data_IF_663825764576
#
_entry.id   IF_663825764576
#
_cell.length_a   1.000
_cell.length_b   1.000
_cell.length_c   1.000
_cell.angle_alpha   90.00
_cell.angle_beta   90.00
_cell.angle_gamma   90.00
#
_symmetry.space_group_name_H-M   'P 1'
#
loop_
_entity.id
_entity.type
_entity.pdbx_description
1 polymer ?
#
# COMPACT_ATOMS: atom_id res chain seq x y z
N UNK A 1 -2.29 68.05 -3.03
CA UNK A 1 -4.14 67.45 -2.85
C UNK A 1 -3.74 66.58 -3.16
N UNK A 2 -2.92 65.18 -1.93
CA UNK A 2 -2.78 63.88 -2.84
C UNK A 2 -3.22 63.06 -1.37
N UNK A 3 -3.69 63.90 -0.30
CA UNK A 3 -4.24 62.76 0.22
C UNK A 3 -5.62 62.06 0.83
N UNK A 4 -6.50 62.87 0.01
CA UNK A 4 -7.93 62.09 -0.01
C UNK A 4 -7.80 60.86 -0.85
N UNK A 5 -7.39 60.80 -1.99
CA UNK A 5 -7.53 59.80 -2.91
C UNK A 5 -7.25 58.36 -2.40
N UNK A 6 -5.78 58.29 -1.56
CA UNK A 6 -5.61 56.98 -1.23
C UNK A 6 -6.89 56.26 -0.46
N UNK A 7 -7.09 57.07 0.55
CA UNK A 7 -7.76 56.46 1.64
C UNK A 7 -9.06 55.99 1.30
N UNK A 8 -9.63 56.58 -0.42
CA UNK A 8 -11.07 55.57 -0.61
C UNK A 8 -10.41 54.82 -1.64
N UNK A 9 -9.13 54.85 -1.93
CA UNK A 9 -8.75 53.11 -2.86
C UNK A 9 -8.62 52.38 -1.56
N UNK A 10 -7.51 52.33 -1.05
CA UNK A 10 -7.76 51.13 0.54
C UNK A 10 -8.90 50.94 0.80
N UNK A 11 -9.90 51.54 1.08
CA UNK A 11 -11.74 51.45 1.49
C UNK A 11 -12.30 50.62 0.66
N UNK A 12 -12.32 51.08 -0.59
CA UNK A 12 -12.50 50.19 -1.32
C UNK A 12 -12.44 48.88 -2.10
N UNK A 13 -11.08 48.93 -1.83
CA UNK A 13 -10.21 47.02 -1.92
C UNK A 13 -10.66 46.63 -0.73
N UNK A 14 -10.93 47.08 0.34
CA UNK A 14 -10.27 46.25 1.23
C UNK A 14 -11.95 46.14 1.49
N UNK A 15 -13.11 46.58 1.19
CA UNK A 15 -14.33 46.18 0.73
C UNK A 15 -14.77 45.18 0.13
N UNK A 16 -14.04 45.24 -1.02
CA UNK A 16 -14.01 44.21 -2.28
C UNK A 16 -13.32 42.99 -1.87
N UNK A 17 -12.54 42.76 -1.24
CA UNK A 17 -11.84 41.55 -1.02
C UNK A 17 -12.63 41.05 0.85
N UNK A 18 -13.39 41.71 1.45
CA UNK A 18 -14.41 41.41 2.28
C UNK A 18 -15.11 40.69 1.94
N UNK A 19 -15.88 41.28 0.78
CA UNK A 19 -17.36 40.88 -0.05
C UNK A 19 -16.89 39.42 -1.25
N UNK A 20 -16.02 39.37 -1.24
CA UNK A 20 -15.74 38.25 -2.09
C UNK A 20 -14.97 37.14 -1.50
N UNK A 21 -14.76 37.50 -0.05
CA UNK A 21 -14.48 36.67 1.09
C UNK A 21 -15.97 35.79 1.66
N UNK A 22 -16.49 36.94 1.56
CA UNK A 22 -18.07 36.38 2.46
C UNK A 22 -18.73 35.64 0.61
N UNK A 23 -18.49 35.90 -0.23
CA UNK A 23 -19.25 35.56 -0.84
C UNK A 23 -18.73 33.98 -1.20
N UNK A 24 -17.18 33.57 -1.23
CA UNK A 24 -16.38 32.33 -1.32
C UNK A 24 -16.88 31.88 -0.05
N UNK A 25 -16.91 32.29 0.99
CA UNK A 25 -17.27 31.21 2.11
C UNK A 25 -19.21 30.63 1.58
N UNK A 26 -19.79 31.57 1.64
CA UNK A 26 -21.07 31.41 1.53
C UNK A 26 -21.41 30.55 0.60
N UNK A 27 -20.51 30.44 -0.69
CA UNK A 27 -20.74 29.50 -1.92
C UNK A 27 -20.18 28.14 -1.02
N UNK A 28 -19.15 28.22 -0.54
CA UNK A 28 -18.76 26.84 0.22
C UNK A 28 -19.63 26.01 0.85
N UNK A 29 -20.49 27.02 1.78
CA UNK A 29 -21.46 26.61 3.49
C UNK A 29 -22.58 26.07 1.86
N UNK A 30 -23.02 27.15 0.50
CA UNK A 30 -24.42 26.92 0.25
C UNK A 30 -24.07 25.42 -0.62
N UNK A 31 -22.78 25.05 -1.30
CA UNK A 31 -22.19 23.88 -2.18
C UNK A 31 -22.13 22.62 -1.01
N UNK A 32 -21.51 23.32 -0.15
CA UNK A 32 -21.85 21.73 1.43
C UNK A 32 -22.94 21.57 1.69
N UNK A 33 -23.78 22.60 1.80
CA UNK A 33 -25.33 22.08 1.92
C UNK A 33 -26.09 21.55 1.12
N UNK A 34 -26.11 22.00 -0.64
CA UNK A 34 -26.68 21.46 -1.57
C UNK A 34 -25.92 19.67 -1.42
N UNK A 35 -24.60 19.55 -2.01
CA UNK A 35 -23.79 17.86 -1.83
C UNK A 35 -24.39 17.23 -0.32
N UNK A 36 -24.67 17.88 0.80
CA UNK A 36 -25.57 17.10 2.16
C UNK A 36 -26.99 17.09 1.55
N UNK A 37 -27.23 17.79 0.92
CA UNK A 37 -28.81 17.59 0.39
C UNK A 37 -29.23 16.18 -0.34
N UNK A 38 -28.29 15.63 -1.45
CA UNK A 38 -27.91 15.11 -2.67
C UNK A 38 -27.36 13.63 -1.84
N UNK A 39 -26.62 13.98 -0.97
CA UNK A 39 -26.64 12.87 0.08
C UNK A 39 -27.44 12.08 0.86
N UNK A 40 -28.70 12.38 0.56
CA UNK A 40 -29.89 11.88 0.92
C UNK A 40 -30.77 11.34 -0.15
N UNK A 41 -30.28 9.88 -0.87
CA UNK A 41 -31.27 9.14 -1.72
C UNK A 41 -32.52 9.38 -0.59
N UNK A 42 -33.90 9.75 -1.24
CA UNK A 42 -35.13 9.10 -0.62
C UNK A 42 -35.41 7.68 -0.05
N UNK A 43 -35.45 7.89 1.11
CA UNK A 43 -36.10 7.14 1.64
C UNK A 43 -37.68 7.10 1.73
N UNK A 44 -38.74 7.05 0.98
CA UNK A 44 -39.72 6.68 1.00
C UNK A 44 -40.08 7.11 -0.42
N UNK A 45 -41.34 5.52 -0.61
CA UNK A 45 -42.07 5.23 -1.43
C UNK A 45 -41.33 4.43 -2.29
N UNK A 46 -41.18 3.08 -2.01
CA UNK A 46 -40.92 1.71 -2.81
C UNK A 46 -41.77 0.75 -1.94
N UNK A 47 -42.35 0.22 -0.62
CA UNK A 47 -42.97 -0.45 -0.75
C UNK A 47 -44.20 -1.46 -1.06
N UNK A 48 -43.87 -2.54 -1.54
CA UNK A 48 -44.75 -3.59 -2.54
C UNK A 48 -43.70 -3.60 -4.12
N UNK A 49 -43.27 -4.90 -4.41
CA UNK A 49 -43.32 -5.44 -5.59
C UNK A 49 -42.62 -6.77 -5.26
N UNK A 50 -42.25 -8.04 -5.38
CA UNK A 50 -42.06 -8.90 -5.68
C UNK A 50 -40.69 -9.85 -5.17
N UNK A 51 -40.59 -10.84 -4.30
CA UNK A 51 -40.73 -12.24 -4.48
C UNK A 51 -39.24 -12.71 -4.83
N UNK A 52 -38.66 -13.43 -3.77
CA UNK A 52 -37.86 -14.61 -3.42
C UNK A 52 -36.50 -14.97 -4.54
N UNK A 53 -35.67 -14.57 -3.84
CA UNK A 53 -33.77 -15.39 -4.12
C UNK A 53 -33.27 -15.16 -2.51
N UNK A 54 -32.69 -16.37 -2.75
CA UNK A 54 -31.69 -16.07 -1.05
C UNK A 54 -30.71 -15.59 -1.06
N UNK A 55 -30.10 -14.64 -0.71
CA UNK A 55 -28.67 -14.01 -0.59
C UNK A 55 -28.20 -13.82 1.11
N UNK A 56 -27.68 -14.74 1.37
CA UNK A 56 -26.66 -15.20 2.88
C UNK A 56 -26.46 -13.54 3.61
N UNK A 57 -27.20 -14.19 4.98
CA UNK A 57 -27.44 -13.07 5.92
C UNK A 57 -25.64 -12.91 6.17
N UNK A 58 -25.36 -11.68 5.82
CA UNK A 58 -23.80 -10.59 6.29
C UNK A 58 -24.21 -10.63 7.83
N UNK A 59 -23.17 -10.99 8.00
CA UNK A 59 -23.35 -10.31 10.18
C UNK A 59 -23.05 -9.25 10.71
N UNK A 60 -24.38 -9.35 11.75
CA UNK A 60 -24.01 -8.34 12.63
C UNK A 60 -22.65 -7.54 12.76
N UNK A 61 -21.50 -8.37 13.63
CA UNK A 61 -20.40 -8.24 13.80
C UNK A 61 -19.34 -7.44 13.31
N UNK A 62 -19.44 -7.60 12.10
CA UNK A 62 -18.55 -6.12 11.25
C UNK A 62 -19.36 -4.81 11.66
N UNK A 63 -20.24 -4.43 11.69
CA UNK A 63 -21.19 -2.86 12.61
C UNK A 63 -20.20 -2.51 13.89
N UNK A 64 -20.47 -3.54 14.84
CA UNK A 64 -19.65 -3.69 16.12
C UNK A 64 -18.14 -3.11 16.20
N UNK A 65 -17.52 -4.24 15.38
CA UNK A 65 -15.83 -4.12 15.18
C UNK A 65 -16.05 -2.40 14.48
N UNK A 66 -16.31 -2.11 13.39
CA UNK A 66 -15.98 -0.52 13.07
C UNK A 66 -16.49 0.64 14.38
N UNK A 67 -17.35 0.11 15.27
CA UNK A 67 -17.67 1.13 15.97
C UNK A 67 -16.38 1.13 17.52
N UNK A 68 -15.74 -0.06 17.25
CA UNK A 68 -14.94 0.44 18.48
C UNK A 68 -13.50 0.71 18.18
N UNK A 69 -13.17 1.41 17.10
CA UNK A 69 -12.06 1.96 16.92
C UNK A 69 -12.16 3.19 17.16
N UNK A 70 -10.56 3.18 18.32
CA UNK A 70 -10.98 4.96 18.86
C UNK A 70 -10.91 6.38 17.92
N UNK A 71 -11.57 6.83 18.96
CA UNK A 71 -12.09 8.30 17.91
C UNK A 71 -11.62 8.85 19.00
N UNK A 72 -11.16 10.67 18.34
CA UNK A 72 -10.71 11.71 19.01
C UNK A 72 -11.61 13.05 18.38
N UNK A 73 -11.78 14.11 19.29
CA UNK A 73 -11.87 15.26 18.81
C UNK A 73 -10.72 16.30 18.39
N UNK A 74 -10.70 16.91 17.44
CA UNK A 74 -9.65 17.37 16.65
C UNK A 74 -9.66 18.57 17.40
N UNK A 75 -8.20 19.24 17.63
CA UNK A 75 -8.03 20.38 18.59
C UNK A 75 -6.92 21.67 17.90
N UNK A 76 -7.20 22.57 16.94
CA UNK A 76 -6.18 22.75 16.59
C UNK A 76 -4.86 23.50 17.71
N UNK A 77 -5.22 23.59 19.20
CA UNK A 77 -3.94 24.00 19.64
C UNK A 77 -3.36 22.86 19.95
N UNK A 78 -3.70 21.51 19.67
CA UNK A 78 -2.75 20.30 20.56
C UNK A 78 -2.27 19.89 19.30
N UNK A 79 -2.40 20.22 18.08
CA UNK A 79 -1.96 19.42 16.55
C UNK A 79 -1.49 20.55 15.96
N UNK A 80 -0.74 21.49 16.67
CA UNK A 80 0.11 22.39 15.98
C UNK A 80 1.66 21.66 15.46
N UNK A 81 2.12 20.62 15.43
CA UNK A 81 3.21 20.33 14.97
C UNK A 81 2.74 19.20 14.03
N UNK A 82 1.85 18.71 13.67
CA UNK A 82 1.26 18.08 12.54
C UNK A 82 1.16 18.92 10.99
N UNK A 83 2.29 18.31 10.21
CA UNK A 83 2.30 19.58 8.68
C UNK A 83 0.82 18.76 7.94
N UNK A 84 0.39 19.74 7.59
CA UNK A 84 -1.58 19.16 7.45
C UNK A 84 -2.17 18.88 7.76
N UNK A 85 -2.88 19.35 8.54
CA UNK A 85 -4.20 18.44 9.18
C UNK A 85 -5.46 18.09 8.12
N UNK A 86 -5.43 17.05 7.02
CA UNK A 86 -6.01 16.90 6.29
C UNK A 86 -6.28 15.69 6.32
N UNK A 87 -8.11 15.46 6.20
CA UNK A 87 -8.12 13.89 5.72
C UNK A 87 -8.11 13.32 4.27
N UNK A 88 -7.36 12.67 4.15
CA UNK A 88 -6.83 11.97 3.02
C UNK A 88 -8.04 11.24 2.21
N UNK A 89 -8.95 10.36 2.61
CA UNK A 89 -10.46 10.27 2.30
C UNK A 89 -11.05 10.87 1.37
N UNK A 90 -11.54 12.24 2.26
CA UNK A 90 -12.44 13.63 1.32
C UNK A 90 -11.32 14.64 0.96
N UNK A 91 -10.28 14.92 1.16
CA UNK A 91 -9.27 15.97 0.53
C UNK A 91 -9.49 17.46 1.26
N UNK A 92 -10.13 16.67 2.51
CA UNK A 92 -10.26 18.34 3.55
C UNK A 92 -9.90 18.23 4.48
N UNK A 93 -9.73 19.73 5.26
CA UNK A 93 -8.66 19.97 6.28
C UNK A 93 -9.63 19.79 7.52
N UNK A 94 -9.17 19.13 8.79
CA UNK A 94 -10.22 18.77 9.62
C UNK A 94 -10.29 20.15 10.61
N UNK A 95 -11.42 20.20 10.89
CA UNK A 95 -12.11 21.53 11.79
C UNK A 95 -11.91 21.47 13.20
N UNK A 96 -12.02 22.46 14.05
CA UNK A 96 -11.91 22.25 15.44
C UNK A 96 -13.33 21.94 16.07
N UNK A 97 -13.24 20.71 17.09
CA UNK A 97 -14.22 19.48 17.31
C UNK A 97 -14.37 18.55 16.63
N UNK A 98 -14.05 18.68 15.04
CA UNK A 98 -14.46 17.43 14.32
C UNK A 98 -14.06 16.01 15.13
N UNK A 99 -14.96 14.60 14.68
CA UNK A 99 -14.56 13.90 14.78
C UNK A 99 -13.53 13.34 14.17
N UNK A 100 -12.60 12.13 14.03
CA UNK A 100 -11.63 11.60 13.72
C UNK A 100 -11.57 10.17 14.52
N UNK A 101 -11.67 9.56 13.45
CA UNK A 101 -11.02 8.04 14.33
C UNK A 101 -9.26 7.87 14.19
N UNK A 102 -9.20 7.24 14.59
CA UNK A 102 -7.68 7.45 14.96
C UNK A 102 -7.00 5.22 14.55
N UNK A 103 -6.62 5.65 13.42
CA UNK A 103 -5.95 3.86 13.23
C UNK A 103 -5.23 3.05 14.09
N UNK A 104 -5.30 2.03 14.93
CA UNK A 104 -4.63 1.66 16.06
C UNK A 104 -3.83 1.01 15.98
N UNK A 105 -2.99 1.26 14.50
CA UNK A 105 -1.38 0.48 14.24
C UNK A 105 -0.37 1.81 13.99
N UNK A 106 -0.82 2.64 12.86
CA UNK A 106 -0.11 3.78 12.10
C UNK A 106 -0.38 5.09 12.79
N UNK A 107 -1.43 5.59 13.90
CA UNK A 107 -2.08 6.43 14.15
C UNK A 107 -2.62 7.87 13.20
N UNK A 108 -2.50 7.45 11.94
CA UNK A 108 -3.52 8.06 10.99
C UNK A 108 -4.54 8.23 11.19
N UNK A 109 -5.02 9.55 11.16
CA UNK A 109 -6.33 10.00 11.32
C UNK A 109 -7.41 10.16 10.32
N UNK A 110 -8.70 9.88 10.31
CA UNK A 110 -9.30 10.36 8.91
C UNK A 110 -10.63 11.13 9.90
N UNK A 111 -11.70 11.54 8.90
CA UNK A 111 -12.79 12.12 9.15
C UNK A 111 -14.02 10.65 9.84
N UNK A 112 -14.61 10.55 10.67
CA UNK A 112 -15.48 9.70 10.87
C UNK A 112 -16.52 8.88 10.30
N UNK A 113 -16.91 9.80 9.40
CA UNK A 113 -18.00 9.25 8.29
C UNK A 113 -17.11 8.79 6.88
N UNK A 114 -15.88 9.38 6.57
CA UNK A 114 -15.71 8.73 5.81
C UNK A 114 -14.74 7.45 5.67
N UNK A 115 -14.09 7.53 6.75
CA UNK A 115 -13.43 6.08 7.10
C UNK A 115 -14.67 5.10 7.15
N UNK A 116 -15.87 5.36 8.16
CA UNK A 116 -16.74 4.70 8.03
C UNK A 116 -17.80 3.41 7.20
N UNK A 117 -17.81 4.59 5.72
CA UNK A 117 -18.07 4.32 4.96
C UNK A 117 -17.48 3.62 4.22
N UNK A 118 -15.92 4.14 4.34
CA UNK A 118 -14.95 3.76 3.13
C UNK A 118 -14.69 1.47 4.00
N UNK A 119 -15.07 1.77 5.08
CA UNK A 119 -14.68 0.43 5.83
C UNK A 119 -16.47 -0.89 5.32
N UNK A 120 -17.56 0.28 5.72
CA UNK A 120 -18.88 -0.29 5.49
C UNK A 120 -18.88 -1.43 3.77
N UNK A 121 -18.35 -0.33 2.99
CA UNK A 121 -18.61 -0.73 1.54
C UNK A 121 -17.51 -1.98 1.08
N UNK A 122 -16.68 -2.09 2.20
CA UNK A 122 -15.65 -3.80 1.60
C UNK A 122 -15.91 -4.40 2.80
N UNK A 123 -17.20 -4.91 3.26
CA UNK A 123 -17.20 -5.96 4.14
C UNK A 123 -17.32 -7.89 3.94
N UNK A 124 -16.11 -7.27 2.67
CA UNK A 124 -15.61 -9.03 2.56
C UNK A 124 -14.62 -9.20 2.72
N UNK A 125 -14.00 -9.44 4.39
CA UNK A 125 -12.42 -10.64 4.54
C UNK A 125 -11.49 -10.13 4.03
N UNK A 126 -10.94 -8.85 3.91
CA UNK A 126 -9.70 -8.57 3.28
C UNK A 126 -8.88 -6.80 3.95
N UNK A 127 -8.82 -6.79 5.32
CA UNK A 127 -8.18 -5.88 5.78
C UNK A 127 -7.73 -6.13 7.85
N UNK A 128 -7.01 -6.06 7.81
CA UNK A 128 -6.03 -6.43 9.27
C UNK A 128 -6.99 -5.46 11.01
N UNK A 129 -7.55 -4.90 9.96
CA UNK A 129 -8.36 -3.50 11.24
C UNK A 129 -9.16 -4.22 12.15
N UNK A 130 -10.49 -5.26 11.52
CA UNK A 130 -11.60 -5.72 11.96
C UNK A 130 -10.44 -7.21 13.07
N UNK A 131 -9.29 -7.09 12.59
CA UNK A 131 -8.79 -8.49 13.72
C UNK A 131 -8.30 -8.17 14.85
N UNK A 132 -7.63 -7.06 15.04
CA UNK A 132 -7.15 -5.97 16.33
C UNK A 132 -8.25 -6.34 17.70
N UNK A 133 -9.80 -6.02 17.44
CA UNK A 133 -10.63 -5.65 18.37
C UNK A 133 -10.52 -6.94 18.84
N UNK A 134 -10.28 -8.54 18.04
CA UNK A 134 -10.80 -9.54 18.76
C UNK A 134 -9.77 -10.24 19.72
N UNK A 135 -8.87 -9.59 19.93
CA UNK A 135 -7.49 -9.42 20.65
C UNK A 135 -7.19 -8.27 21.49
N UNK A 136 -8.70 -8.03 22.42
CA UNK A 136 -7.93 -7.52 24.17
C UNK A 136 -9.23 -8.82 25.10
N UNK A 137 -8.39 -9.51 25.95
CA UNK A 137 -8.90 -10.38 26.73
C UNK A 137 -9.68 -10.29 27.89
N UNK A 138 -10.53 -10.74 27.70
CA UNK A 138 -11.95 -11.09 29.03
C UNK A 138 -11.17 -12.14 29.67
N UNK A 139 -10.55 -12.08 30.69
CA UNK A 139 -9.98 -13.42 31.48
C UNK A 139 -11.44 -13.76 32.15
N UNK A 140 -12.25 -14.94 32.20
CA UNK A 140 -12.82 -15.44 33.09
C UNK A 140 -12.02 -16.61 33.30
N UNK A 141 -11.93 -16.84 34.55
CA UNK A 141 -11.23 -18.18 35.28
C UNK A 141 -12.05 -19.52 35.28
N UNK A 142 -11.07 -20.44 34.99
CA UNK A 142 -11.69 -21.60 35.07
C UNK A 142 -10.38 -22.25 36.15
N UNK A 143 -10.75 -22.61 37.38
CA UNK A 143 -9.83 -23.64 38.61
C UNK A 143 -9.64 -25.15 37.87
N UNK A 144 -8.48 -25.34 37.93
CA UNK A 144 -7.72 -26.62 38.14
C UNK A 144 -8.00 -28.15 37.24
N UNK A 145 -6.61 -28.22 36.84
CA UNK A 145 -6.78 -29.63 37.43
C UNK A 145 -5.30 -29.52 36.50
N UNK A 146 -4.31 -30.78 37.09
CA UNK A 146 -3.05 -30.92 36.40
C UNK A 146 -3.02 -32.06 36.95
N UNK A 147 -1.66 -33.19 37.02
CA UNK A 147 -1.39 -33.59 35.38
C UNK A 147 -1.69 -35.12 35.23
N UNK A 148 -0.92 -35.83 34.03
CA UNK A 148 -0.86 -37.14 33.85
C UNK A 148 -0.01 -37.07 32.28
N UNK A 149 0.71 -37.70 32.60
CA UNK A 149 1.62 -38.40 31.77
C UNK A 149 0.93 -38.81 30.34
N UNK A 150 1.73 -38.62 29.27
CA UNK A 150 1.55 -39.55 28.31
C UNK A 150 2.89 -39.36 27.40
N UNK A 151 3.76 -40.00 27.14
CA UNK A 151 5.18 -40.56 26.64
C UNK A 151 4.55 -41.14 25.14
N UNK A 152 4.52 -40.43 24.13
CA UNK A 152 4.59 -41.12 22.54
C UNK A 152 5.85 -41.21 21.98
N UNK A 153 6.00 -41.88 21.53
CA UNK A 153 7.56 -42.05 20.86
C UNK A 153 7.46 -41.63 19.54
N UNK A 154 9.06 -41.24 19.44
CA UNK A 154 8.66 -40.18 18.37
C UNK A 154 9.46 -41.04 17.00
N UNK A 155 8.58 -41.26 16.17
CA UNK A 155 8.65 -42.27 14.94
C UNK A 155 9.14 -40.87 13.83
N UNK A 156 9.70 -40.41 13.16
CA UNK A 156 10.04 -40.31 12.41
C UNK A 156 9.37 -40.16 11.00
N UNK A 157 8.47 -39.44 10.86
CA UNK A 157 7.95 -38.96 10.07
C UNK A 157 8.50 -38.05 9.09
N UNK A 158 9.04 -38.65 8.04
CA UNK A 158 9.75 -37.35 7.47
C UNK A 158 8.42 -36.49 6.95
N UNK A 159 8.97 -35.17 7.22
CA UNK A 159 7.93 -34.00 7.06
C UNK A 159 7.53 -33.60 5.81
N UNK A 160 5.70 -33.85 5.81
CA UNK A 160 5.30 -33.00 4.16
C UNK A 160 5.53 -31.53 4.33
N UNK A 161 6.87 -31.47 4.98
CA UNK A 161 6.71 -29.34 4.81
C UNK A 161 8.57 -29.68 3.73
N UNK A 162 8.20 -29.02 2.39
CA UNK A 162 9.09 -28.99 1.71
C UNK A 162 9.83 -27.93 2.13
N UNK A 163 9.29 -26.40 2.73
CA UNK A 163 10.14 -25.20 3.64
C UNK A 163 11.24 -26.11 4.52
N UNK A 164 11.02 -26.71 5.12
CA UNK A 164 11.43 -27.62 6.25
C UNK A 164 12.58 -28.10 5.69
N UNK A 165 12.71 -28.92 4.30
CA UNK A 165 13.64 -30.22 3.77
C UNK A 165 14.20 -29.22 3.01
N UNK A 166 14.28 -27.60 2.78
CA UNK A 166 14.73 -26.86 1.79
C UNK A 166 16.11 -26.81 2.83
N UNK A 167 15.50 -26.19 3.77
CA UNK A 167 16.14 -25.03 5.08
C UNK A 167 17.34 -26.28 5.62
N UNK A 168 16.92 -27.57 6.13
CA UNK A 168 17.61 -28.47 6.44
C UNK A 168 18.80 -29.42 5.24
N UNK A 169 18.43 -28.85 4.15
CA UNK A 169 19.48 -29.29 2.83
C UNK A 169 19.95 -28.20 2.37
N UNK A 170 19.44 -27.88 1.40
CA UNK A 170 20.49 -26.77 0.44
C UNK A 170 20.36 -25.36 1.77
N UNK A 171 19.02 -25.13 2.75
CA UNK A 171 19.66 -23.99 3.45
C UNK A 171 20.44 -23.79 4.70
N UNK A 172 21.20 -25.41 4.61
CA UNK A 172 22.62 -25.62 5.52
C UNK A 172 22.46 -25.47 6.91
N UNK A 173 20.83 -25.41 7.25
CA UNK A 173 21.36 -25.60 8.65
C UNK A 173 20.67 -27.13 9.12
N UNK A 174 21.17 -27.58 10.55
CA UNK A 174 21.12 -28.85 10.69
C UNK A 174 19.87 -28.81 12.06
N UNK A 175 19.61 -27.93 12.42
CA UNK A 175 17.95 -27.93 13.27
C UNK A 175 17.58 -26.69 13.48
N UNK A 176 16.08 -26.86 12.92
CA UNK A 176 15.04 -25.91 13.19
C UNK A 176 14.60 -25.65 14.31
N UNK A 177 14.94 -24.63 15.21
CA UNK A 177 14.68 -24.06 16.33
C UNK A 177 13.23 -23.62 16.92
N UNK A 178 12.73 -22.76 16.04
CA UNK A 178 11.43 -21.93 16.20
C UNK A 178 10.69 -21.60 15.06
N UNK A 179 10.11 -22.17 14.73
CA UNK A 179 8.60 -21.04 13.84
C UNK A 179 7.74 -20.28 14.45
N UNK A 180 8.44 -18.62 14.30
CA UNK A 180 7.22 -17.80 14.79
C UNK A 180 6.25 -16.97 13.58
N UNK A 181 5.26 -16.90 13.86
CA UNK A 181 4.39 -16.50 12.88
C UNK A 181 5.29 -14.69 13.13
N UNK A 182 5.16 -14.10 11.95
CA UNK A 182 5.31 -12.37 11.43
C UNK A 182 4.06 -11.80 10.94
N UNK A 183 4.03 -10.15 10.88
CA UNK A 183 3.43 -9.34 10.23
C UNK A 183 4.46 -9.12 9.23
N UNK A 184 3.26 -8.79 7.97
CA UNK A 184 4.02 -8.84 7.00
C UNK A 184 2.91 -8.60 5.69
N UNK A 185 1.95 -9.71 5.48
CA UNK A 185 1.50 -9.90 4.38
C UNK A 185 0.15 -9.66 4.33
N UNK A 186 -1.08 -8.62 3.71
CA UNK A 186 -1.81 -9.04 3.20
C UNK A 186 -3.02 -10.16 2.73
N UNK A 187 -2.26 -10.59 2.31
CA UNK A 187 -2.40 -11.46 1.67
C UNK A 187 -1.73 -13.18 1.54
N UNK A 188 -0.59 -13.29 2.26
CA UNK A 188 0.03 -14.32 2.61
C UNK A 188 0.88 -14.83 3.76
N UNK A 189 0.64 -16.10 4.23
CA UNK A 189 1.01 -16.23 5.78
C UNK A 189 2.64 -16.02 5.41
N UNK A 190 3.12 -14.97 6.30
CA UNK A 190 4.91 -14.93 7.26
C UNK A 190 5.06 -15.33 8.23
N UNK A 191 5.61 -16.17 8.42
CA UNK A 191 6.73 -16.51 9.45
C UNK A 191 8.32 -16.82 8.83
N UNK A 192 8.92 -16.41 10.36
CA UNK A 192 10.29 -16.57 11.06
C UNK A 192 10.79 -17.80 11.11
N UNK A 193 11.58 -18.73 10.35
CA UNK A 193 12.12 -19.62 10.42
C UNK A 193 13.26 -19.56 11.13
N UNK A 194 13.83 -20.49 12.86
CA UNK A 194 14.79 -19.63 13.43
C UNK A 194 15.57 -21.08 13.34
N UNK A 195 17.03 -21.07 12.81
CA UNK A 195 18.09 -22.35 12.92
C UNK A 195 19.11 -22.26 13.46
N UNK A 196 19.89 -23.05 13.53
CA UNK A 196 21.21 -22.69 13.79
C UNK A 196 22.53 -22.09 12.97
N UNK A 197 22.10 -21.77 11.67
CA UNK A 197 22.53 -21.40 10.21
C UNK A 197 22.16 -20.18 10.39
N UNK A 198 21.44 -19.69 11.01
CA UNK A 198 20.65 -18.10 10.81
C UNK A 198 18.93 -18.24 10.87
N UNK A 199 18.55 -17.19 10.21
CA UNK A 199 16.60 -17.06 10.10
C UNK A 199 16.32 -16.71 9.00
N UNK A 200 15.16 -17.46 8.78
CA UNK A 200 15.21 -17.40 7.18
C UNK A 200 13.58 -16.83 7.41
N UNK A 201 13.17 -16.23 6.77
CA UNK A 201 11.66 -15.54 6.28
C UNK A 201 10.85 -16.39 4.79
N UNK A 202 9.76 -16.92 5.54
CA UNK A 202 8.92 -17.78 4.31
C UNK A 202 7.95 -16.94 4.20
N UNK A 203 7.43 -16.64 3.34
CA UNK A 203 5.81 -16.63 2.98
C UNK A 203 5.05 -17.68 1.98
N UNK A 204 4.37 -18.35 2.82
CA UNK A 204 3.18 -19.43 2.45
C UNK A 204 1.92 -18.84 2.09
N UNK A 205 0.85 -19.43 0.63
CA UNK A 205 0.41 -19.11 0.65
C UNK A 205 -0.98 -20.52 -0.12
N UNK A 206 -1.51 -20.87 0.46
CA UNK A 206 -2.58 -22.59 0.18
C UNK A 206 -3.63 -22.19 -1.06
N UNK A 207 -3.30 -21.69 -1.71
CA UNK A 207 -4.69 -20.62 -2.63
C UNK A 207 -3.99 -20.56 -4.10
N UNK A 208 -2.78 -20.31 -3.95
CA UNK A 208 -2.49 -19.64 -5.10
C UNK A 208 -1.40 -20.47 -5.69
N UNK A 209 -1.14 -20.70 -7.09
CA UNK A 209 0.46 -21.52 -7.32
C UNK A 209 1.38 -20.65 -7.16
N UNK A 210 2.39 -21.43 -7.84
CA UNK A 210 4.38 -20.74 -7.31
C UNK A 210 4.11 -19.38 -8.19
N UNK A 211 3.55 -19.29 -9.52
CA UNK A 211 3.80 -18.00 -10.22
C UNK A 211 3.98 -16.55 -9.81
N UNK A 212 3.17 -16.34 -8.67
CA UNK A 212 3.23 -15.11 -8.14
C UNK A 212 4.03 -15.30 -7.19
N UNK A 213 5.21 -15.97 -6.35
CA UNK A 213 6.21 -15.89 -5.86
C UNK A 213 7.20 -15.99 -6.83
N UNK A 214 7.44 -16.64 -8.01
CA UNK A 214 8.25 -17.05 -8.74
C UNK A 214 8.74 -15.46 -9.39
N UNK A 215 7.65 -14.55 -9.75
CA UNK A 215 7.83 -13.24 -10.07
C UNK A 215 8.49 -12.18 -9.19
N UNK A 216 7.57 -12.42 -7.63
CA UNK A 216 8.00 -12.00 -6.67
C UNK A 216 9.98 -11.98 -6.38
N UNK A 217 10.31 -13.75 -6.32
CA UNK A 217 11.88 -13.78 -6.15
C UNK A 217 12.58 -13.19 -7.38
N UNK A 218 12.06 -12.94 -8.52
CA UNK A 218 12.55 -12.75 -9.89
C UNK A 218 12.72 -11.27 -9.70
N UNK A 219 11.92 -10.50 -9.22
CA UNK A 219 11.92 -8.90 -8.84
C UNK A 219 13.04 -8.92 -7.48
N UNK A 220 13.02 -9.35 -6.52
CA UNK A 220 13.70 -9.51 -5.18
C UNK A 220 15.38 -9.70 -5.85
N UNK A 221 15.23 -10.40 -7.24
CA UNK A 221 16.71 -11.02 -7.70
C UNK A 221 17.11 -10.03 -8.45
N UNK A 222 16.55 -9.45 -9.12
CA UNK A 222 16.56 -8.31 -10.22
C UNK A 222 17.28 -7.19 -9.50
N UNK A 223 16.79 -6.75 -8.20
CA UNK A 223 17.09 -5.58 -7.61
C UNK A 223 18.32 -6.19 -6.18
N UNK A 224 18.35 -7.15 -5.93
CA UNK A 224 19.63 -7.77 -5.36
C UNK A 224 20.84 -7.58 -6.12
N UNK A 225 20.64 -7.84 -7.33
CA UNK A 225 21.87 -7.79 -8.10
C UNK A 225 22.07 -6.30 -8.52
N UNK A 226 21.41 -5.33 -8.00
CA UNK A 226 22.27 -3.89 -8.80
C UNK A 226 23.18 -3.01 -7.31
N UNK A 227 23.14 -4.13 -6.63
CA UNK A 227 24.10 -3.77 -5.52
C UNK A 227 24.00 -2.55 -4.82
N UNK A 228 22.46 -1.78 -4.90
CA UNK A 228 22.53 -0.85 -4.64
C UNK A 228 21.61 -0.47 -3.79
N UNK A 229 20.24 -0.75 -3.23
CA UNK A 229 19.36 -0.52 -2.27
C UNK A 229 19.28 -1.86 -1.33
N UNK A 230 19.21 -1.72 -0.47
CA UNK A 230 19.31 -3.63 0.26
C UNK A 230 17.98 -4.21 -0.37
N UNK A 231 17.69 -5.62 0.10
CA UNK A 231 16.39 -6.43 -0.48
C UNK A 231 16.77 -7.64 0.17
N UNK A 232 15.56 -8.56 0.29
CA UNK A 232 15.31 -9.72 1.05
C UNK A 232 16.45 -11.08 -0.28
N UNK A 233 17.26 -11.23 -0.11
CA UNK A 233 17.94 -12.13 -0.70
C UNK A 233 16.74 -13.64 -1.25
N UNK A 234 16.24 -13.53 -2.24
CA UNK A 234 15.38 -14.49 -2.36
C UNK A 234 16.30 -15.73 -2.38
N UNK A 235 15.86 -17.14 -2.18
CA UNK A 235 16.29 -18.27 -1.87
C UNK A 235 15.53 -19.36 -3.00
N UNK A 236 14.62 -19.59 -2.60
CA UNK A 236 13.50 -20.58 -3.21
C UNK A 236 12.06 -20.12 -3.16
N UNK A 237 11.71 -21.03 -4.53
CA UNK A 237 10.51 -20.95 -4.58
C UNK A 237 9.78 -22.54 -4.86
N UNK A 238 8.43 -22.63 -4.39
CA UNK A 238 8.27 -23.96 -4.45
C UNK A 238 6.62 -24.23 -4.33
N UNK A 239 5.98 -25.14 -4.48
CA UNK A 239 4.95 -25.79 -4.49
C UNK A 239 4.35 -26.40 -2.71
N UNK A 240 3.11 -26.00 -2.45
CA UNK A 240 2.70 -27.14 -1.75
C UNK A 240 2.31 -28.46 -1.64
N UNK A 241 2.68 -29.29 -0.94
CA UNK A 241 2.00 -30.91 -1.32
C UNK A 241 0.40 -30.58 -1.47
N UNK A 242 -0.49 -29.65 -0.98
CA UNK A 242 -1.71 -30.49 -0.56
C UNK A 242 -2.32 -28.85 -1.17
N UNK A 243 -1.73 -28.29 -1.99
CA UNK A 243 -1.83 -27.08 -2.52
C UNK A 243 -1.24 -26.26 -2.73
N UNK A 244 -1.06 -24.83 -2.97
CA UNK A 244 -0.59 -23.60 -2.76
C UNK A 244 1.24 -23.46 -3.13
N UNK A 245 1.90 -22.69 -2.72
CA UNK A 245 2.91 -22.15 -2.72
C UNK A 245 3.50 -21.77 -1.63
N UNK A 246 4.97 -21.38 -2.04
CA UNK A 246 5.57 -20.80 -0.60
C UNK A 246 6.98 -20.33 -1.51
N UNK A 247 7.57 -19.08 -0.69
CA UNK A 247 8.80 -18.39 -1.08
C UNK A 247 9.60 -18.21 0.37
N UNK A 248 11.39 -19.04 0.26
CA UNK A 248 12.16 -18.85 1.49
C UNK A 248 13.00 -17.55 0.81
N UNK A 249 13.05 -16.59 1.55
CA UNK A 249 14.41 -15.17 1.78
C UNK A 249 15.03 -15.34 2.97
N UNK A 250 16.29 -14.33 2.80
CA UNK A 250 16.68 -13.98 3.85
C UNK A 250 15.74 -12.78 5.12
N UNK A 251 15.85 -13.65 6.35
CA UNK A 251 15.30 -12.97 7.03
C UNK A 251 16.08 -11.54 8.07
N UNK A 252 15.43 -10.92 7.32
CA UNK A 252 16.12 -9.18 7.84
C UNK A 252 15.39 -8.70 9.21
N UNK A 253 16.59 -8.97 10.23
CA UNK A 253 15.79 -7.69 11.45
C UNK A 253 15.72 -6.65 11.12
N UNK A 254 14.71 -6.11 11.13
CA UNK A 254 14.62 -4.59 11.64
C UNK A 254 14.95 -4.31 12.64
N UNK A 255 15.38 -2.66 12.63
CA UNK A 255 15.22 -1.70 13.52
C UNK A 255 14.59 -0.46 13.93
N UNK A 256 14.65 -0.18 14.96
CA UNK A 256 13.96 0.59 15.84
C UNK A 256 13.00 2.16 15.13
N UNK A 257 13.83 2.78 13.79
CA UNK A 257 14.01 3.85 13.35
C UNK A 257 13.76 3.85 12.08
N UNK A 258 13.00 5.10 11.30
CA UNK A 258 12.33 4.95 10.46
C UNK A 258 12.86 5.49 9.34
N UNK A 259 14.49 5.08 9.57
CA UNK A 259 15.55 4.95 8.45
C UNK A 259 15.62 6.07 8.04
N UNK A 260 17.24 7.03 7.67
CA UNK A 260 17.35 8.07 6.61
C UNK A 260 17.27 8.17 5.49
N UNK A 261 15.80 9.07 5.17
CA UNK A 261 15.45 9.42 3.98
C UNK A 261 16.37 9.65 2.81
N UNK A 262 17.38 10.34 3.21
CA UNK A 262 17.90 10.75 2.20
C UNK A 262 19.14 9.52 1.63
N UNK A 263 19.27 8.59 2.55
CA UNK A 263 20.04 7.37 2.20
C UNK A 263 19.10 6.46 1.31
N UNK A 264 17.55 6.25 1.54
CA UNK A 264 16.74 5.95 0.56
C UNK A 264 16.49 6.71 -0.22
N UNK A 265 16.55 7.63 -0.35
CA UNK A 265 16.39 8.68 -1.95
C UNK A 265 17.70 8.19 -2.59
N UNK A 266 19.20 8.40 -2.06
CA UNK A 266 20.27 8.38 -2.66
C UNK A 266 20.30 6.59 -3.14
N UNK A 267 19.95 5.71 -2.46
CA UNK A 267 19.92 3.99 -2.52
C UNK A 267 18.90 3.75 -3.67
N UNK A 268 18.08 4.47 -4.03
CA UNK A 268 16.95 4.27 -4.61
C UNK A 268 17.49 4.46 -6.13
N UNK A 269 17.68 5.95 -6.78
CA UNK A 269 18.20 6.15 -7.38
C UNK A 269 19.70 5.68 -7.95
N UNK A 270 20.46 4.86 -7.22
CA UNK A 270 21.53 3.94 -7.55
C UNK A 270 21.21 2.74 -8.53
N UNK A 271 19.59 2.55 -7.34
CA UNK A 271 19.19 0.97 -8.32
C UNK A 271 18.59 1.27 -9.50
N UNK A 272 17.83 2.51 -9.95
CA UNK A 272 17.59 2.89 -11.24
C UNK A 272 18.43 3.27 -12.37
N UNK A 273 19.44 3.71 -11.36
CA UNK A 273 20.75 3.78 -12.25
C UNK A 273 21.50 2.54 -13.14
N UNK A 274 22.14 1.35 -12.04
CA UNK A 274 22.18 0.71 -12.32
C UNK A 274 21.06 -1.00 -12.85
N UNK A 275 20.16 -1.33 -12.59
CA UNK A 275 19.03 -1.51 -13.16
C UNK A 275 18.75 -1.13 -14.66
N UNK A 276 19.66 -1.75 -15.87
CA UNK A 276 18.91 -1.54 -17.25
C UNK A 276 18.22 -2.43 -17.68
N UNK A 277 17.73 -2.25 -19.01
CA UNK A 277 17.23 -3.17 -19.58
C UNK A 277 17.36 -2.74 -21.18
N UNK A 278 17.93 -3.84 -22.22
CA UNK A 278 18.44 -4.06 -23.21
C UNK A 278 16.85 -4.17 -24.01
N UNK A 279 15.98 -5.34 -23.46
CA UNK A 279 14.63 -5.57 -24.33
C UNK A 279 13.63 -4.39 -24.03
N UNK A 280 14.17 -3.38 -23.61
CA UNK A 280 12.80 -2.35 -23.85
C UNK A 280 12.02 -2.36 -22.62
N UNK A 281 11.15 -1.91 -22.18
CA UNK A 281 10.14 -1.54 -20.83
C UNK A 281 9.30 -3.08 -20.90
N UNK A 282 8.84 -3.42 -19.79
CA UNK A 282 8.64 -4.54 -19.12
C UNK A 282 9.36 -5.34 -18.00
N UNK A 283 9.17 -6.85 -18.31
CA UNK A 283 10.20 -7.92 -17.23
C UNK A 283 9.57 -8.76 -18.41
N UNK A 284 10.59 -10.28 -17.28
CA UNK A 284 11.14 -11.61 -18.11
C UNK A 284 9.72 -12.25 -17.63
N UNK A 285 8.52 -11.74 -16.54
CA UNK A 285 7.65 -12.42 -16.58
C UNK A 285 6.38 -11.33 -15.79
N UNK A 286 5.28 -11.38 -16.18
CA UNK A 286 4.02 -11.29 -15.71
C UNK A 286 3.96 -11.26 -14.41
N UNK A 287 3.51 -10.29 -13.84
CA UNK A 287 3.49 -10.29 -11.75
C UNK A 287 2.18 -10.25 -11.33
N UNK A 288 2.16 -8.94 -10.15
CA UNK A 288 0.74 -8.58 -9.59
C UNK A 288 1.52 -7.36 -8.99
N UNK A 289 0.27 -6.09 -9.13
CA UNK A 289 0.29 -5.39 -7.59
C UNK A 289 -1.25 -5.37 -7.18
N UNK A 290 -0.47 -5.61 -5.79
CA UNK A 290 -1.58 -6.59 -4.93
C UNK A 290 -1.81 -7.99 -5.90
N UNK A 291 -3.18 -7.83 -5.60
CA UNK A 291 -3.89 -9.16 -5.96
C UNK A 291 -3.86 -8.81 -7.77
N UNK A 292 -4.05 -7.95 -8.31
CA UNK A 292 -3.79 -7.34 -9.81
C UNK A 292 -3.19 -8.13 -10.84
N UNK A 293 -3.52 -8.63 -11.92
CA UNK A 293 -2.41 -9.05 -12.63
C UNK A 293 -1.59 -7.94 -13.36
N UNK A 294 -0.35 -7.92 -13.26
CA UNK A 294 0.53 -6.79 -14.16
C UNK A 294 1.44 -7.42 -15.22
N UNK A 295 0.65 -7.15 -16.36
CA UNK A 295 1.09 -7.56 -17.11
C UNK A 295 2.68 -7.04 -18.02
N UNK A 296 3.62 -7.31 -18.60
CA UNK A 296 4.82 -7.65 -18.17
C UNK A 296 5.63 -7.50 -19.81
N UNK A 297 4.61 -7.93 -20.86
CA UNK A 297 4.90 -8.15 -22.24
C UNK A 297 6.37 -7.11 -22.77
N UNK A 298 7.12 -7.12 -23.31
CA UNK A 298 8.15 -6.27 -23.92
C UNK A 298 7.86 -5.40 -24.49
N UNK A 299 7.83 -4.34 -24.54
CA UNK A 299 7.68 -2.85 -25.52
C UNK A 299 9.04 -2.55 -25.28
N UNK A 300 9.36 -1.57 -26.99
CA UNK A 300 10.31 -0.80 -27.01
C UNK A 300 10.08 1.05 -27.04
N UNK A 301 8.21 1.28 -26.77
CA UNK A 301 7.78 2.68 -26.68
C UNK A 301 7.32 2.49 -24.96
N UNK A 302 7.50 3.14 -24.00
CA UNK A 302 6.81 3.75 -22.70
C UNK A 302 5.80 3.63 -22.96
N UNK A 303 5.39 5.27 -24.02
CA UNK A 303 3.66 5.74 -24.26
C UNK A 303 3.30 4.67 -24.36
N UNK A 304 3.26 3.58 -25.04
CA UNK A 304 2.79 1.87 -25.40
C UNK A 304 2.43 1.42 -24.24
N UNK A 305 3.65 1.36 -23.62
CA UNK A 305 3.60 -0.06 -22.64
C UNK A 305 2.73 0.53 -21.32
N UNK A 306 3.14 1.94 -21.19
CA UNK A 306 2.15 2.58 -20.01
C UNK A 306 0.67 2.78 -20.26
N UNK A 307 0.12 2.88 -21.32
CA UNK A 307 -0.71 3.20 -21.84
C UNK A 307 -1.64 1.89 -22.14
N UNK A 308 -1.10 0.95 -22.57
CA UNK A 308 -1.64 -1.03 -22.64
C UNK A 308 -1.85 -1.09 -21.44
N UNK A 309 -0.31 -1.61 -20.89
CA UNK A 309 -0.54 -2.36 -20.17
C UNK A 309 -0.24 -2.31 -18.05
N UNK A 310 -0.53 -0.84 -18.26
CA UNK A 310 -0.85 0.06 -17.13
C UNK A 310 -2.47 0.78 -17.20
N UNK A 311 -2.51 1.64 -17.73
CA UNK A 311 -3.58 2.30 -17.84
C UNK A 311 -4.55 1.47 -18.30
N UNK A 312 -4.78 0.91 -19.46
CA UNK A 312 -5.79 0.73 -20.62
C UNK A 312 -6.17 -0.81 -19.65
N UNK A 313 -5.04 -1.54 -19.34
CA UNK A 313 -5.68 -2.92 -18.32
C UNK A 313 -6.82 -2.39 -17.19
N UNK A 314 -6.29 -1.45 -16.09
CA UNK A 314 -7.07 -1.36 -15.16
C UNK A 314 -8.19 -0.07 -15.56
N UNK A 315 -8.30 0.41 -16.48
CA UNK A 315 -9.60 0.77 -16.79
C UNK A 315 -10.87 -0.48 -17.57
N UNK A 316 -10.24 -1.25 -18.46
CA UNK A 316 -10.50 -2.26 -19.15
C UNK A 316 -11.24 -3.18 -17.98
N UNK A 317 -10.35 -3.47 -16.72
CA UNK A 317 -11.00 -4.19 -15.46
C UNK A 317 -11.71 -3.46 -14.85
N UNK A 318 -12.04 -2.19 -14.14
CA UNK A 318 -13.13 -1.71 -13.86
C UNK A 318 -14.00 -1.32 -14.63
N UNK A 319 -13.86 -1.55 -15.93
CA UNK A 319 -15.51 -1.10 -16.77
C UNK A 319 -16.39 -2.94 -16.78
N UNK A 320 -15.11 -3.66 -16.77
CA UNK A 320 -15.78 -5.01 -16.71
C UNK A 320 -16.27 -5.52 -15.33
N UNK A 321 -15.77 -5.10 -14.28
CA UNK A 321 -15.67 -5.30 -12.71
C UNK A 321 -17.51 -4.67 -12.40
N UNK A 322 -17.56 -3.15 -12.96
CA UNK A 322 -18.41 -1.93 -12.35
C UNK A 322 -19.49 -1.68 -13.72
N UNK A 323 -19.02 -1.89 -14.92
CA UNK A 323 -19.92 -1.82 -15.91
C UNK A 323 -19.40 0.07 -16.02
N UNK A 324 -18.05 0.95 -15.52
CA UNK A 324 -18.39 2.45 -15.52
C UNK A 324 -17.54 2.83 -16.75
N UNK A 325 -18.57 3.27 -17.85
CA UNK A 325 -18.17 3.24 -18.91
C UNK A 325 -17.66 5.08 -19.11
N UNK A 326 -18.23 5.97 -18.21
CA UNK A 326 -17.43 6.98 -17.85
C UNK A 326 -16.18 7.46 -17.80
N UNK A 327 -15.69 6.17 -16.67
CA UNK A 327 -14.04 6.51 -16.44
C UNK A 327 -13.51 5.50 -17.52
N UNK A 328 -14.09 4.64 -17.94
CA UNK A 328 -13.12 3.54 -19.32
C UNK A 328 -12.95 4.77 -20.40
N UNK A 329 -14.48 5.32 -21.25
CA UNK A 329 -14.41 6.69 -22.08
C UNK A 329 -12.84 7.70 -22.52
N UNK A 330 -13.07 8.00 -20.87
CA UNK A 330 -12.03 9.19 -20.45
C UNK A 330 -10.95 8.77 -20.35
N UNK A 331 -10.56 7.93 -19.50
CA UNK A 331 -9.31 7.56 -19.48
C UNK A 331 -8.66 6.67 -20.86
N UNK A 332 -9.54 6.13 -22.10
CA UNK A 332 -8.90 5.98 -23.06
C UNK A 332 -8.93 7.27 -23.80
N UNK A 333 -9.76 7.87 -23.88
CA UNK A 333 -9.26 9.51 -24.27
C UNK A 333 -7.54 9.55 -23.55
N UNK A 334 -7.72 9.87 -22.45
CA UNK A 334 -6.09 10.40 -22.53
C UNK A 334 -5.00 9.20 -22.85
N UNK A 335 -5.27 8.23 -23.06
CA UNK A 335 -4.22 7.13 -23.06
C UNK A 335 -4.12 7.43 -24.71
N UNK A 336 -5.05 7.53 -25.12
CA UNK A 336 -4.78 8.35 -26.82
C UNK A 336 -4.03 9.48 -26.96
N UNK A 337 -4.06 10.70 -26.19
CA UNK A 337 -3.32 11.84 -26.66
C UNK A 337 -2.54 12.50 -25.02
N UNK A 338 -1.59 11.37 -24.41
CA UNK A 338 -0.63 11.27 -23.33
C UNK A 338 0.51 11.38 -24.41
N UNK A 339 0.58 11.67 -25.81
CA UNK A 339 2.04 11.54 -26.34
C UNK A 339 3.09 12.67 -25.96
N UNK A 340 1.99 14.09 -26.02
CA UNK A 340 2.08 15.52 -25.68
C UNK A 340 2.82 15.69 -24.32
N UNK A 341 2.99 14.69 -23.04
CA UNK A 341 2.84 14.80 -21.70
C UNK A 341 4.47 14.32 -21.36
N UNK A 342 5.02 13.51 -22.96
CA UNK A 342 5.84 12.95 -22.72
C UNK A 342 7.18 13.73 -24.06
N UNK A 343 6.71 14.75 -24.50
CA UNK A 343 7.16 15.47 -25.29
C UNK A 343 9.01 16.07 -25.11
N UNK A 344 10.06 15.67 -26.25
CA UNK A 344 11.66 16.39 -25.23
C UNK A 344 11.68 15.55 -24.51
N UNK A 345 11.40 14.38 -23.98
CA UNK A 345 12.13 13.53 -22.89
C UNK A 345 12.15 12.40 -23.80
N UNK A 346 13.55 12.23 -23.56
CA UNK A 346 14.84 10.76 -23.63
C UNK A 346 13.79 10.08 -22.24
N UNK A 347 13.23 8.76 -22.43
CA UNK A 347 12.94 7.98 -21.70
C UNK A 347 13.22 6.32 -21.53
N UNK A 348 14.60 6.18 -20.37
CA UNK A 348 15.61 4.71 -20.79
C UNK A 348 15.23 4.05 -19.84
N UNK A 349 14.26 2.73 -19.66
CA UNK A 349 14.08 1.92 -18.84
C UNK A 349 15.00 1.75 -17.76
N UNK A 350 14.44 2.03 -16.35
CA UNK A 350 14.99 1.54 -15.41
C UNK A 350 13.78 0.05 -14.72
N UNK A 351 14.92 -0.76 -13.79
CA UNK A 351 14.32 -1.50 -12.99
C UNK A 351 13.87 -0.54 -11.66
N UNK A 352 12.34 -0.41 -11.55
CA UNK A 352 11.33 -0.05 -11.01
C UNK A 352 11.22 -1.47 -9.36
N UNK A 353 10.99 -0.87 -8.67
CA UNK A 353 9.95 -1.48 -7.44
C UNK A 353 8.67 -1.91 -7.59
N UNK A 354 8.29 -0.82 -7.75
CA UNK A 354 6.86 -0.96 -8.61
C UNK A 354 5.72 -0.78 -7.30
N UNK A 355 5.71 -1.09 -6.46
CA UNK A 355 4.79 -0.87 -5.26
C UNK A 355 5.26 0.06 -3.91
N UNK A 356 6.15 0.69 -4.14
CA UNK A 356 7.15 1.25 -3.11
C UNK A 356 6.10 2.58 -2.27
N UNK A 357 5.77 1.95 -1.02
CA UNK A 357 4.89 2.99 -0.28
C UNK A 357 5.26 2.56 1.43
N UNK A 358 5.43 3.12 2.07
CA UNK A 358 5.18 2.75 3.83
C UNK A 358 5.55 1.89 4.20
N UNK A 359 4.14 0.73 3.77
CA UNK A 359 4.35 -0.72 4.76
C UNK A 359 5.46 -1.47 3.65
N UNK A 360 6.13 -1.41 2.43
CA UNK A 360 7.43 -1.66 2.30
C UNK A 360 8.48 -0.99 1.68
N UNK A 361 8.77 -0.31 3.06
CA UNK A 361 9.86 0.75 3.28
C UNK A 361 10.28 0.29 4.67
N UNK A 362 11.24 -0.16 4.88
CA UNK A 362 11.91 -0.30 6.35
C UNK A 362 13.27 0.03 6.27
N UNK A 363 13.59 -0.37 7.62
CA UNK A 363 15.47 -0.41 8.43
C UNK A 363 15.94 -1.67 8.52
N UNK A 364 17.28 -1.78 8.00
CA UNK A 364 17.64 -3.19 8.87
C UNK A 364 18.02 -2.70 10.58
N UNK A 365 18.73 -3.14 11.44
CA UNK A 365 19.39 -3.02 12.58
C UNK A 365 20.59 -1.79 12.61
N UNK A 366 20.70 -1.68 11.45
CA UNK A 366 22.26 -0.70 11.14
C UNK A 366 21.58 0.43 10.34
N UNK A 367 20.49 0.70 10.48
CA UNK A 367 19.85 1.35 9.91
C UNK A 367 19.36 2.10 8.29
N UNK A 368 20.22 1.10 7.79
CA UNK A 368 20.18 0.94 6.44
C UNK A 368 18.55 0.91 5.77
N UNK A 369 17.78 1.40 4.73
CA UNK A 369 17.05 1.19 3.97
C UNK A 369 16.99 0.05 3.45
N UNK A 370 15.79 -0.91 3.63
CA UNK A 370 15.25 -1.72 2.69
C UNK A 370 13.83 -1.63 2.53
N UNK A 371 13.62 -2.24 1.27
CA UNK A 371 12.43 -2.16 0.39
C UNK A 371 12.06 -3.60 0.58
N UNK A 372 10.79 -3.49 0.07
CA UNK A 372 10.01 -5.36 0.42
C UNK A 372 8.82 -5.13 -0.62
N UNK A 373 8.23 -7.01 -0.90
CA UNK A 373 7.46 -6.78 -1.59
C UNK A 373 7.09 -5.96 -2.93
N UNK A 374 7.98 -6.10 -3.87
CA UNK A 374 7.90 -5.56 -5.03
C UNK A 374 7.17 -6.02 -6.52
N UNK A 375 6.56 -5.32 -7.02
CA UNK A 375 6.12 -5.54 -8.36
C UNK A 375 7.44 -4.83 -9.20
N UNK A 376 7.75 -5.86 -9.37
CA UNK A 376 9.15 -5.16 -10.29
C UNK A 376 8.92 -4.78 -12.16
N UNK A 377 9.33 -4.17 -12.25
CA UNK A 377 9.18 -3.94 -14.27
C UNK A 377 10.13 -2.75 -14.43
N UNK A 378 10.83 -3.14 -15.38
CA UNK A 378 11.40 -1.88 -16.19
C UNK A 378 10.86 -1.03 -16.92
N UNK A 379 10.68 0.12 -16.18
CA UNK A 379 9.97 1.32 -16.68
C UNK A 379 9.99 2.35 -16.58
N UNK A 380 9.71 3.95 -16.88
CA UNK A 380 10.47 5.00 -16.19
C UNK A 380 10.26 5.44 -14.92
N UNK A 381 11.74 5.69 -14.57
CA UNK A 381 11.78 5.89 -13.13
C UNK A 381 11.04 7.05 -12.08
N UNK A 382 10.24 7.87 -13.03
CA UNK A 382 9.18 8.58 -11.78
C UNK A 382 8.10 7.85 -11.80
N UNK A 383 7.93 6.78 -12.56
CA UNK A 383 6.28 5.83 -11.93
C UNK A 383 7.02 5.33 -10.94
N UNK A 384 7.98 5.34 -10.23
CA UNK A 384 8.17 5.01 -9.05
C UNK A 384 7.37 5.69 -7.70
N UNK A 385 7.12 6.66 -8.23
CA UNK A 385 6.26 7.83 -7.04
C UNK A 385 5.02 7.34 -7.28
N UNK A 386 4.54 6.73 -8.02
CA UNK A 386 2.79 6.46 -8.06
C UNK A 386 2.03 6.40 -6.75
N UNK A 387 2.71 5.87 -5.78
CA UNK A 387 2.45 5.43 -4.25
C UNK A 387 3.07 6.51 -3.06
N UNK A 388 3.69 7.77 -3.88
CA UNK A 388 3.87 8.67 -2.78
C UNK A 388 3.32 8.90 -1.91
N UNK A 389 1.75 8.93 -2.16
CA UNK A 389 0.75 9.76 -1.19
C UNK A 389 0.77 8.98 -0.40
N UNK A 390 1.23 7.48 0.15
CA UNK A 390 1.01 6.87 0.78
C UNK A 390 2.47 6.46 1.76
N UNK A 391 3.86 7.30 0.54
CA UNK A 391 4.84 6.51 1.22
C UNK A 391 5.89 7.14 2.26
N UNK A 392 4.89 8.53 2.27
CA UNK A 392 5.70 9.54 3.35
C UNK A 392 7.25 10.42 3.12
N UNK A 393 7.36 10.21 1.47
CA UNK A 393 8.91 10.87 0.94
C UNK A 393 8.44 12.57 1.73
N UNK A 394 9.70 13.00 1.97
CA UNK A 394 10.23 13.89 2.62
C UNK A 394 11.35 14.91 1.48
N UNK A 395 11.15 15.84 2.06
CA UNK A 395 12.29 16.63 0.77
C UNK A 395 13.56 15.96 0.87
N UNK A 396 13.91 15.81 1.92
CA UNK A 396 15.98 15.15 1.50
C UNK A 396 15.68 14.04 1.28
N UNK A 397 14.23 13.20 0.87
CA UNK A 397 14.82 11.60 0.32
C UNK A 397 14.33 12.31 -1.48
N UNK A 398 14.08 13.43 -2.01
CA UNK A 398 13.76 13.80 -3.14
C UNK A 398 14.69 14.77 -3.61
N UNK A 399 15.46 15.51 -2.94
CA UNK A 399 16.88 16.74 -3.13
C UNK A 399 18.19 15.13 -3.37
N UNK A 400 18.36 14.37 -2.14
CA UNK A 400 19.35 13.13 -2.57
C UNK A 400 19.42 12.16 -3.61
N UNK A 401 18.00 12.07 -4.70
CA UNK A 401 17.44 11.12 -5.34
C UNK A 401 17.82 11.98 -6.51
N UNK A 402 17.11 13.12 -6.44
CA UNK A 402 17.70 14.03 -8.00
C UNK A 402 19.17 14.29 -8.06
N UNK A 403 20.03 14.16 -6.89
CA UNK A 403 21.34 14.36 -6.82
C UNK A 403 22.00 13.41 -7.36
N UNK A 404 21.53 11.88 -6.74
CA UNK A 404 22.13 10.77 -7.24
C UNK A 404 21.65 10.40 -8.72
N UNK A 405 21.23 11.24 -9.09
CA UNK A 405 20.81 10.56 -10.32
C UNK A 405 21.28 11.71 -11.68
N UNK A 406 21.43 13.34 -11.04
CA UNK A 406 22.38 13.83 -11.83
C UNK A 406 23.75 13.85 -11.78
N UNK A 407 24.27 13.62 -10.87
CA UNK A 407 25.70 13.33 -10.66
C UNK A 407 26.46 12.11 -11.28
N UNK A 408 26.17 12.13 -12.46
CA UNK A 408 26.86 11.34 -14.03
C UNK A 408 26.84 12.38 -15.05
N UNK A 409 27.77 13.20 -14.80
CA UNK A 409 27.39 14.54 -16.42
C UNK A 409 29.02 14.66 -15.89
N UNK A 410 29.82 14.18 -16.27
CA UNK A 410 31.25 14.61 -16.04
C UNK A 410 32.71 13.61 -16.88
#
# INVERSE_FOLDING_TARGET
>A
MMGAGMNLITTVIGFGMSATFIVFVCTRIICGRLRRAESRPMFEIQSRIDLEQPELRVSGLEQVLVAAIPTMKFNHEAFNSIEDPQCAICLAEYQEKEVLRIMPKCGHTFHLCCIDVWLRRRGSVHYPVLRVLSCDGATLGLSEIAPSLILFPWVTAMSDDPVREWILSEGKATQLTKISPVGGGCINLANRYDTDAGSFFVKTNRNIGPSMFEAEALGLGAMYETGSIRVPKPFKVGTLPRGGSYIIMEFIEFGVSRGNQSVLGRKLAEMHKAGKSDKGFGFDVDNTIGSTPQINTWSSDWIQFYGEHRLGYQLQLALKQYGDRTVYDKGQRLVKSMGPLFDNMAIEPCLLHGDLWSGNISSDKNGEPVILDPACYYGHNEAEFGMSWCAGFGGSFYNSYFEALSSTGR
#
